data_IF_206828712226
#
_entry.id   IF_206828712226
#
_cell.length_a   1.000
_cell.length_b   1.000
_cell.length_c   1.000
_cell.angle_alpha   90.00
_cell.angle_beta   90.00
_cell.angle_gamma   90.00
#
_symmetry.space_group_name_H-M   'P 1'
#
loop_
_entity.id
_entity.type
_entity.pdbx_description
1 polymer ?
#
# COMPACT_ATOMS: atom_id res chain seq x y z
N UNK A 1 10.74 -6.73 -6.87
CA UNK A 1 11.88 -6.08 -6.93
C UNK A 1 11.67 -4.49 -7.72
N UNK A 2 11.58 -3.55 -7.73
CA UNK A 2 11.57 -2.30 -8.52
C UNK A 2 12.46 -2.47 -9.79
N UNK A 3 12.08 -1.94 -10.36
CA UNK A 3 12.49 -1.68 -12.16
C UNK A 3 14.46 -1.42 -12.10
N UNK A 4 14.73 -0.39 -11.22
CA UNK A 4 15.80 0.06 -10.90
C UNK A 4 16.93 -0.84 -9.76
N UNK A 5 16.23 -2.14 -9.35
CA UNK A 5 16.69 -3.44 -8.90
C UNK A 5 16.68 -3.18 -7.13
N UNK A 6 16.16 -1.92 -6.48
CA UNK A 6 16.12 -1.87 -5.46
C UNK A 6 15.08 -2.99 -4.93
N UNK A 7 15.17 -3.42 -3.38
CA UNK A 7 14.89 -4.18 -2.70
C UNK A 7 14.02 -4.07 -1.47
N UNK A 8 12.74 -4.08 -0.89
CA UNK A 8 12.43 -3.51 -0.11
C UNK A 8 11.60 -5.13 0.96
N UNK A 9 11.97 -5.14 2.03
CA UNK A 9 11.05 -6.79 2.72
C UNK A 9 10.43 -5.84 3.78
N UNK A 10 9.05 -6.48 3.96
CA UNK A 10 8.34 -5.43 4.99
C UNK A 10 7.70 -7.07 5.73
N UNK A 11 7.75 -6.79 7.24
CA UNK A 11 7.65 -7.85 7.77
C UNK A 11 6.39 -7.51 8.77
N UNK A 12 5.87 -7.91 9.84
CA UNK A 12 4.25 -7.89 10.49
C UNK A 12 4.97 -8.53 11.41
N UNK A 13 5.28 -8.00 12.56
CA UNK A 13 5.88 -9.05 13.55
C UNK A 13 4.47 -8.62 14.56
N UNK A 14 3.72 -9.25 14.64
CA UNK A 14 2.71 -9.60 15.82
C UNK A 14 3.13 -9.94 17.20
N UNK A 15 3.75 -10.62 17.54
CA UNK A 15 3.73 -10.75 19.34
C UNK A 15 5.07 -10.00 19.59
N UNK A 16 6.21 -9.47 19.07
CA UNK A 16 7.28 -9.28 19.52
C UNK A 16 7.21 -7.44 19.59
N UNK A 17 7.64 -6.71 20.56
CA UNK A 17 7.84 -5.18 20.63
C UNK A 17 8.54 -4.77 19.05
N UNK A 18 7.08 -4.79 18.21
CA UNK A 18 7.32 -4.44 17.01
C UNK A 18 7.87 -2.81 16.68
N UNK A 19 8.89 -2.42 16.93
CA UNK A 19 9.63 -1.31 16.36
C UNK A 19 8.54 -0.66 14.41
N UNK A 20 7.81 0.53 15.16
CA UNK A 20 7.27 0.89 13.81
C UNK A 20 8.16 1.75 12.81
N UNK A 21 8.29 1.55 11.59
CA UNK A 21 9.31 2.46 10.92
C UNK A 21 9.87 1.25 9.90
N UNK A 22 10.70 1.45 9.34
CA UNK A 22 11.70 1.08 8.48
C UNK A 22 13.32 1.51 8.16
N UNK A 23 13.72 0.85 7.84
CA UNK A 23 15.83 1.08 7.69
C UNK A 23 15.41 1.16 6.11
N UNK A 24 16.08 2.21 5.60
CA UNK A 24 16.80 2.77 4.15
C UNK A 24 18.00 2.22 4.24
N UNK A 25 18.67 1.35 3.45
CA UNK A 25 19.93 1.22 2.87
C UNK A 25 20.13 1.54 1.65
N UNK A 26 21.52 2.37 1.83
CA UNK A 26 22.03 3.26 0.53
C UNK A 26 24.01 3.25 0.26
N UNK A 27 24.23 4.04 -0.57
CA UNK A 27 25.43 4.01 -1.49
C UNK A 27 25.97 4.95 0.03
N UNK A 28 25.32 5.93 0.92
CA UNK A 28 26.08 6.43 1.65
C UNK A 28 25.64 6.49 3.09
N UNK A 29 25.37 5.54 3.74
CA UNK A 29 24.77 5.00 4.48
C UNK A 29 23.42 4.00 4.55
N UNK A 30 23.18 3.72 5.92
CA UNK A 30 21.35 3.77 6.07
C UNK A 30 21.00 4.51 6.88
N UNK A 31 19.63 4.93 6.91
CA UNK A 31 18.97 5.74 7.74
C UNK A 31 17.44 5.63 8.33
N UNK A 32 17.21 5.34 9.49
CA UNK A 32 15.83 4.83 9.93
C UNK A 32 14.86 5.74 9.35
N UNK A 33 13.89 4.87 8.97
CA UNK A 33 12.36 6.30 7.77
C UNK A 33 11.57 5.60 9.02
N UNK A 34 10.79 6.78 9.87
CA UNK A 34 9.83 6.76 10.51
C UNK A 34 9.83 6.61 11.71
N UNK A 35 8.30 6.40 12.22
CA UNK A 35 8.44 6.43 13.91
C UNK A 35 6.77 6.64 14.43
N UNK A 36 6.67 6.46 15.42
CA UNK A 36 5.14 6.20 15.46
C UNK A 36 5.51 8.22 16.18
N UNK A 37 5.09 8.71 15.76
CA UNK A 37 4.59 10.40 15.98
C UNK A 37 3.19 11.36 16.56
N UNK A 38 2.82 9.89 16.67
CA UNK A 38 0.83 10.24 17.42
C UNK A 38 0.58 10.41 16.06
N UNK A 39 -0.87 10.31 16.22
CA UNK A 39 -2.37 10.38 15.43
C UNK A 39 -2.18 12.06 14.99
N UNK A 40 -1.59 12.85 15.36
CA UNK A 40 -1.66 14.54 15.05
C UNK A 40 -1.69 14.34 13.60
N UNK A 41 -0.83 14.38 13.19
CA UNK A 41 -0.42 14.15 11.80
C UNK A 41 -1.73 13.85 10.57
N UNK A 42 -1.66 12.57 10.68
CA UNK A 42 -2.96 11.30 10.25
C UNK A 42 -4.32 12.46 10.35
N UNK A 43 -4.59 13.23 11.71
CA UNK A 43 -6.02 13.93 11.41
C UNK A 43 -5.88 15.04 10.75
N UNK A 44 -4.88 15.70 10.81
CA UNK A 44 -4.40 16.54 10.02
C UNK A 44 -5.03 16.81 8.61
N UNK A 45 -4.67 16.14 8.02
CA UNK A 45 -4.39 15.37 6.58
C UNK A 45 -6.12 14.92 6.48
N UNK A 46 -6.09 14.45 7.31
CA UNK A 46 -8.06 13.90 7.48
C UNK A 46 -9.11 15.02 7.62
N UNK A 47 -8.89 15.98 8.13
CA UNK A 47 -9.56 17.30 8.44
C UNK A 47 -9.49 18.26 6.66
N UNK A 48 -8.18 18.58 6.10
CA UNK A 48 -7.74 18.73 4.89
C UNK A 48 -8.44 18.24 3.80
N UNK A 49 -8.51 16.83 3.59
CA UNK A 49 -9.14 15.78 2.52
C UNK A 49 -10.80 16.06 2.43
N UNK A 50 -11.54 16.64 4.08
CA UNK A 50 -12.70 16.75 3.90
C UNK A 50 -13.37 18.66 3.31
N UNK A 51 -11.97 19.21 3.74
CA UNK A 51 -12.13 20.41 3.65
C UNK A 51 -11.57 20.69 1.83
N UNK A 52 -11.29 20.04 1.28
CA UNK A 52 -10.62 20.15 0.41
C UNK A 52 -10.92 19.58 -1.17
N UNK A 53 -11.52 18.18 -0.31
CA UNK A 53 -12.04 16.87 -1.40
C UNK A 53 -10.65 16.35 -1.91
N UNK A 54 -9.42 16.87 -1.56
CA UNK A 54 -8.20 16.64 -2.03
C UNK A 54 -7.05 15.30 -1.11
N UNK A 55 -7.33 14.03 -1.04
CA UNK A 55 -6.58 13.06 -0.38
C UNK A 55 -4.79 13.46 -0.69
N UNK A 56 -4.33 13.53 0.40
CA UNK A 56 -2.84 13.40 1.09
C UNK A 56 -2.44 12.15 -0.17
N UNK A 57 -2.43 11.23 -0.52
CA UNK A 57 -2.25 10.45 -1.21
C UNK A 57 -3.13 9.94 -2.73
N UNK A 58 -2.44 10.26 -3.25
CA UNK A 58 -3.61 9.62 -4.86
C UNK A 58 -4.07 8.15 -4.78
N UNK A 59 -5.24 8.12 -5.41
CA UNK A 59 -5.93 6.94 -5.85
C UNK A 59 -4.85 5.70 -6.29
N UNK A 60 -4.06 6.16 -7.10
CA UNK A 60 -3.16 4.97 -7.53
C UNK A 60 -1.94 4.62 -6.85
N UNK A 61 -1.87 5.68 -6.05
CA UNK A 61 -0.63 4.75 -4.74
C UNK A 61 -1.36 4.32 -3.61
N UNK A 62 -2.51 4.39 -3.40
CA UNK A 62 -3.30 3.83 -2.30
C UNK A 62 -3.82 2.16 -3.25
N UNK A 63 -3.83 2.11 -4.56
CA UNK A 63 -4.41 0.81 -5.42
C UNK A 63 -3.14 0.28 -5.58
N UNK A 64 -1.97 0.56 -5.55
CA UNK A 64 -0.69 -0.08 -5.79
C UNK A 64 -0.28 -0.43 -3.82
N UNK A 65 -0.85 -0.11 -3.37
CA UNK A 65 -0.70 -1.01 -1.27
C UNK A 65 -1.49 -1.29 -1.90
N UNK A 66 -3.00 -1.79 -2.00
CA UNK A 66 -3.94 -2.67 -2.16
C UNK A 66 -2.98 -4.14 -3.17
N UNK A 67 -2.99 -4.06 -4.30
CA UNK A 67 -1.80 -4.75 -5.24
C UNK A 67 -0.62 -5.56 -4.43
N UNK A 68 0.26 -4.95 -3.87
CA UNK A 68 1.09 -5.51 -2.87
C UNK A 68 0.20 -6.35 -1.93
N UNK A 69 -0.34 -5.95 -1.50
CA UNK A 69 -1.11 -7.09 -0.11
C UNK A 69 -1.77 -8.02 -0.93
N UNK A 70 -2.14 -7.77 -1.60
CA UNK A 70 -3.03 -8.90 -2.38
C UNK A 70 -2.41 -9.98 -3.38
N UNK A 71 -1.02 -9.38 -4.06
CA UNK A 71 0.16 -10.43 -4.31
C UNK A 71 0.81 -11.13 -3.29
N UNK A 72 0.81 -10.54 -1.69
CA UNK A 72 1.12 -11.39 -0.77
C UNK A 72 0.14 -12.35 -0.72
N UNK A 73 -1.09 -11.89 -0.70
CA UNK A 73 -1.89 -13.16 -0.09
C UNK A 73 -2.27 -14.08 -1.40
N UNK A 74 -1.93 -13.76 -2.55
CA UNK A 74 -2.13 -14.27 -3.61
C UNK A 74 -0.73 -15.66 -3.55
N UNK A 75 0.30 -15.25 -3.38
CA UNK A 75 1.73 -15.81 -2.85
C UNK A 75 1.28 -16.75 -1.78
N UNK A 76 0.69 -16.83 -1.32
CA UNK A 76 0.34 -17.82 -0.22
C UNK A 76 -0.51 -18.87 -0.94
N UNK A 77 -1.94 -18.30 -1.49
CA UNK A 77 -2.35 -19.07 -2.09
C UNK A 77 -1.80 -20.48 -3.10
N UNK A 78 -0.86 -19.90 -3.17
CA UNK A 78 0.22 -20.67 -4.24
C UNK A 78 1.50 -21.76 -3.80
N UNK A 79 1.73 -21.69 -2.52
CA UNK A 79 2.26 -21.97 -1.64
C UNK A 79 3.96 -21.04 -1.87
N UNK A 80 3.53 -19.92 -1.50
CA UNK A 80 4.47 -18.87 -0.94
C UNK A 80 5.58 -18.57 -2.33
N UNK A 81 5.33 -18.92 -3.40
CA UNK A 81 5.98 -18.33 -4.88
C UNK A 81 5.88 -17.01 -4.81
N UNK A 82 6.86 -16.08 -5.90
CA UNK A 82 6.57 -14.87 -6.31
C UNK A 82 5.52 -14.43 -7.56
N UNK A 83 4.70 -13.88 -6.93
CA UNK A 83 3.52 -13.13 -7.67
C UNK A 83 4.24 -11.67 -8.56
N UNK A 84 3.52 -11.83 -9.73
CA UNK A 84 3.63 -10.00 -10.55
C UNK A 84 2.21 -9.24 -9.84
N UNK A 85 2.77 -7.84 -9.54
CA UNK A 85 1.89 -6.85 -9.20
C UNK A 85 1.08 -6.31 -10.03
N UNK A 86 1.84 -6.84 -11.67
CA UNK A 86 0.20 -6.19 -12.59
C UNK A 86 -0.12 -7.38 -12.97
N UNK A 87 0.01 -8.78 -12.58
CA UNK A 87 -1.18 -9.83 -12.62
C UNK A 87 -2.38 -9.67 -11.92
N UNK A 88 -2.10 -9.13 -10.29
CA UNK A 88 -3.20 -8.67 -9.46
C UNK A 88 -4.34 -7.66 -9.60
N UNK A 89 -3.33 -6.71 -10.04
CA UNK A 89 -3.54 -5.27 -10.51
C UNK A 89 -5.30 -5.49 -11.48
N UNK A 90 -4.40 -6.08 -12.57
CA UNK A 90 -5.28 -6.52 -14.01
C UNK A 90 -7.06 -7.86 -13.34
N UNK A 91 -6.60 -8.38 -12.60
CA UNK A 91 -7.55 -9.44 -11.83
C UNK A 91 -8.58 -8.50 -10.85
N UNK A 92 -7.89 -7.40 -10.37
CA UNK A 92 -8.76 -6.89 -9.48
C UNK A 92 -9.29 -5.59 -10.62
N UNK A 93 -8.98 -5.07 -11.29
CA UNK A 93 -9.26 -4.03 -12.74
C UNK A 93 -10.88 -5.36 -13.12
N UNK A 94 -10.32 -6.08 -13.88
CA UNK A 94 -11.52 -7.05 -14.57
C UNK A 94 -12.52 -7.46 -13.39
N UNK A 95 -12.42 -7.54 -12.52
CA UNK A 95 -13.05 -8.12 -11.32
C UNK A 95 -14.37 -6.50 -11.03
N UNK A 96 -13.46 -5.13 -10.65
CA UNK A 96 -14.22 -4.06 -10.57
C UNK A 96 -15.01 -3.87 -11.86
N UNK A 97 -14.72 -4.07 -13.03
CA UNK A 97 -15.40 -3.78 -14.78
C UNK A 97 -17.02 -4.83 -14.68
N UNK A 98 -16.31 -6.18 -14.06
CA UNK A 98 -17.80 -7.28 -14.09
C UNK A 98 -18.74 -6.32 -13.00
N UNK A 99 -18.14 -5.27 -11.95
CA UNK A 99 -19.01 -5.70 -10.73
C UNK A 99 -19.37 -3.85 -10.95
N UNK A 100 -19.20 -3.25 -12.31
CA UNK A 100 -19.89 -2.21 -12.45
C UNK A 100 -21.12 -1.54 -12.30
N UNK A 101 -22.19 -1.82 -11.55
CA UNK A 101 -23.22 -1.27 -11.03
C UNK A 101 -23.14 0.34 -11.39
N UNK A 102 -23.86 0.04 -12.70
CA UNK A 102 -24.23 1.39 -13.38
C UNK A 102 -25.61 2.48 -12.95
N UNK A 103 -25.54 2.28 -11.41
CA UNK A 103 -26.46 2.82 -10.71
C UNK A 103 -25.84 4.50 -10.37
N UNK A 104 -26.27 5.54 -10.76
CA UNK A 104 -26.10 7.08 -10.77
C UNK A 104 -26.45 6.67 -9.15
N UNK A 105 -25.58 7.89 -8.30
CA UNK A 105 -26.14 8.12 -6.88
C UNK A 105 -28.05 9.37 -7.05
N UNK A 106 -28.56 8.91 -6.11
CA UNK A 106 -29.44 9.77 -6.31
C UNK A 106 -28.85 10.85 -5.50
N UNK A 107 -29.33 12.13 -5.57
CA UNK A 107 -29.18 13.77 -5.34
C UNK A 107 -29.44 13.38 -3.82
#
# INVERSE_FOLDING_TARGET
MWKDGRVGTYRGLRQDKGNYGGTAFGEKGSEQSGGYSGHRPLLVEIVKLFRTGVGPVGPQETLEIYAFMEAADESKRRGDVPVDLAEVSEKGQRSQDAKRFTGALPK
#
